data_IF_096088896059
#
_entry.id   IF_096088896059
#
_cell.length_a   1.000
_cell.length_b   1.000
_cell.length_c   1.000
_cell.angle_alpha   90.00
_cell.angle_beta   90.00
_cell.angle_gamma   90.00
#
_symmetry.space_group_name_H-M   'P 1'
#
loop_
_entity.id
_entity.type
_entity.pdbx_description
1 polymer ?
#
# COMPACT_ATOMS: atom_id res chain seq x y z
N UNK A 1 49.06 9.84 7.81
CA UNK A 1 47.63 10.46 7.36
C UNK A 1 46.56 9.30 8.02
N UNK A 2 46.12 9.36 8.99
CA UNK A 2 45.24 8.91 9.48
C UNK A 2 43.79 9.09 9.23
N UNK A 3 43.28 8.25 8.16
CA UNK A 3 42.14 7.79 7.37
C UNK A 3 41.23 7.21 8.07
N UNK A 4 40.50 7.93 9.09
CA UNK A 4 39.30 7.67 10.16
C UNK A 4 38.13 7.19 8.97
N UNK A 5 38.19 5.67 8.89
CA UNK A 5 37.17 5.30 8.45
C UNK A 5 35.48 5.31 8.45
N UNK A 6 34.52 5.78 7.37
CA UNK A 6 33.17 5.96 7.94
C UNK A 6 32.66 4.82 8.65
N UNK A 7 32.06 5.69 9.75
CA UNK A 7 31.39 4.43 10.58
C UNK A 7 29.94 4.00 9.92
N UNK A 8 29.52 3.36 9.38
CA UNK A 8 28.52 2.71 9.02
C UNK A 8 27.63 2.34 10.53
N UNK A 9 26.85 3.74 10.37
CA UNK A 9 25.44 3.12 11.31
C UNK A 9 24.33 2.45 10.61
N UNK A 10 24.20 1.10 11.62
CA UNK A 10 23.24 0.37 10.88
C UNK A 10 21.76 1.03 11.31
N UNK A 11 20.95 1.43 10.24
CA UNK A 11 19.71 2.00 10.81
C UNK A 11 18.85 0.66 11.04
N UNK A 12 18.23 0.22 12.13
CA UNK A 12 17.54 -0.63 12.97
C UNK A 12 16.43 -0.18 12.33
N UNK A 13 15.99 -0.50 11.28
CA UNK A 13 14.40 0.09 10.59
C UNK A 13 13.74 -1.10 11.13
N UNK A 14 12.46 -0.59 11.46
CA UNK A 14 11.50 -1.64 12.27
C UNK A 14 10.42 -1.83 11.34
N UNK A 15 10.47 -1.18 9.68
CA UNK A 15 10.19 -1.82 8.70
C UNK A 15 8.88 -2.75 8.91
N UNK A 16 9.21 -4.10 8.74
CA UNK A 16 8.10 -5.06 8.76
C UNK A 16 7.23 -5.01 9.52
N UNK A 17 7.16 -4.83 10.77
CA UNK A 17 6.17 -4.72 11.85
C UNK A 17 5.02 -3.33 11.59
N UNK A 18 5.88 -2.24 11.19
CA UNK A 18 5.03 -1.43 10.50
C UNK A 18 4.07 -1.41 9.59
N UNK A 19 4.69 -2.11 7.94
CA UNK A 19 3.47 -2.81 7.23
C UNK A 19 3.10 -3.70 7.58
N UNK A 20 2.96 -3.94 8.80
CA UNK A 20 1.74 -4.90 8.88
C UNK A 20 0.78 -4.64 9.94
N UNK A 21 1.20 -3.16 10.31
CA UNK A 21 0.48 -2.39 11.07
C UNK A 21 -0.64 -1.34 10.23
N UNK A 22 -0.57 -1.79 8.66
CA UNK A 22 -0.83 -0.68 7.48
C UNK A 22 -2.46 -0.86 7.53
N UNK A 23 -3.37 -0.26 7.54
CA UNK A 23 -4.82 -0.49 7.35
C UNK A 23 -5.08 -0.95 6.10
N UNK A 24 -6.65 -2.17 6.22
CA UNK A 24 -7.25 -2.49 5.20
C UNK A 24 -8.07 -1.35 5.10
N UNK A 25 -8.05 -1.27 3.96
CA UNK A 25 -9.69 0.17 3.61
C UNK A 25 -10.98 -0.29 2.40
N UNK A 26 -11.58 -0.96 3.13
CA UNK A 26 -13.38 -1.42 2.20
C UNK A 26 -13.64 -0.39 1.50
N UNK A 27 -13.66 -0.71 0.21
CA UNK A 27 -14.45 -0.09 -0.65
C UNK A 27 -15.23 -0.40 -1.61
N UNK A 28 -16.84 0.23 -1.58
CA UNK A 28 -18.04 -0.14 -2.53
C UNK A 28 -17.71 0.12 -3.58
N UNK A 29 -16.64 0.03 -4.71
CA UNK A 29 -16.16 0.12 -5.53
C UNK A 29 -15.76 -1.04 -6.51
N UNK A 30 -15.30 -1.11 -7.78
CA UNK A 30 -14.95 -1.74 -8.54
C UNK A 30 -13.23 -1.16 -8.74
N UNK A 31 -13.30 0.12 -8.49
CA UNK A 31 -11.14 0.74 -8.56
C UNK A 31 -11.94 1.91 -7.37
N UNK A 32 -10.51 1.33 -6.52
CA UNK A 32 -10.02 2.49 -5.40
C UNK A 32 -9.13 3.36 -5.78
N UNK A 33 -9.51 4.83 -5.27
CA UNK A 33 -8.32 6.00 -6.05
C UNK A 33 -7.67 6.19 -4.65
N UNK A 34 -6.54 6.57 -4.92
CA UNK A 34 -5.28 6.48 -3.48
C UNK A 34 -5.07 8.40 -4.03
N UNK A 35 -4.98 8.86 -3.16
CA UNK A 35 -4.94 10.62 -3.84
C UNK A 35 -3.66 11.04 -3.69
N UNK A 36 -2.88 10.54 -3.25
CA UNK A 36 -1.37 10.86 -2.93
C UNK A 36 -0.86 11.89 -2.14
N UNK A 37 -1.74 12.70 -1.64
CA UNK A 37 -1.45 14.07 -1.05
C UNK A 37 -0.14 14.00 -0.04
N UNK A 38 0.91 13.36 0.48
CA UNK A 38 2.17 13.32 0.85
C UNK A 38 3.66 12.36 0.16
N UNK A 39 3.05 11.55 -0.46
CA UNK A 39 4.20 10.86 -1.00
C UNK A 39 4.26 10.56 -2.51
N UNK A 40 2.89 10.30 -3.46
CA UNK A 40 3.04 9.98 -4.64
C UNK A 40 1.80 10.79 -5.72
N UNK A 41 1.60 10.54 -6.97
CA UNK A 41 0.50 10.93 -7.52
C UNK A 41 -0.81 10.17 -7.18
N UNK A 42 -1.85 10.64 -7.88
CA UNK A 42 -3.24 10.08 -7.65
C UNK A 42 -2.71 8.62 -8.54
N UNK A 43 -3.31 7.43 -7.99
CA UNK A 43 -3.09 6.04 -8.59
C UNK A 43 -5.05 5.25 -8.24
N UNK A 44 -5.19 5.02 -9.42
CA UNK A 44 -6.41 4.08 -9.57
C UNK A 44 -6.27 2.57 -9.64
N UNK A 45 -6.86 2.01 -8.41
CA UNK A 45 -6.76 0.52 -8.30
C UNK A 45 -7.92 -0.18 -8.61
N UNK A 46 -7.56 -1.27 -9.25
CA UNK A 46 -8.29 -2.15 -9.73
C UNK A 46 -8.82 -3.19 -9.27
N UNK A 47 -10.34 -3.05 -8.22
CA UNK A 47 -10.33 -4.15 -7.01
C UNK A 47 -10.93 -5.21 -7.39
N UNK A 48 -11.63 -5.35 -8.47
CA UNK A 48 -12.51 -6.59 -9.15
C UNK A 48 -11.23 -6.90 -10.14
N UNK A 49 -10.56 -8.19 -9.53
CA UNK A 49 -9.76 -8.57 -10.33
C UNK A 49 -9.79 -10.43 -10.54
N UNK A 50 -9.31 -10.93 -11.20
CA UNK A 50 -9.59 -12.62 -11.88
C UNK A 50 -9.41 -13.09 -10.12
N UNK A 51 -8.94 -12.54 -9.36
CA UNK A 51 -8.92 -13.47 -7.87
C UNK A 51 -9.97 -12.57 -7.46
N UNK A 52 -11.29 -12.88 -7.18
CA UNK A 52 -12.28 -11.79 -6.34
C UNK A 52 -12.44 -11.69 -5.08
N UNK A 53 -12.53 -10.52 -4.56
CA UNK A 53 -12.40 -10.20 -2.76
C UNK A 53 -10.90 -9.75 -2.59
N UNK A 54 -9.61 -10.05 -3.81
CA UNK A 54 -8.53 -10.02 -3.43
C UNK A 54 -7.99 -8.42 -2.78
N UNK A 55 -7.51 -8.58 -1.92
CA UNK A 55 -6.78 -6.79 -1.38
C UNK A 55 -5.62 -6.66 -2.31
N UNK A 56 -5.72 -5.46 -2.99
CA UNK A 56 -4.67 -4.70 -3.58
C UNK A 56 -4.20 -3.53 -3.12
N UNK A 57 -2.89 -3.80 -3.08
CA UNK A 57 -1.74 -2.42 -2.44
C UNK A 57 -1.87 -1.33 -3.03
N UNK A 58 -2.08 -0.27 -2.45
CA UNK A 58 -1.16 1.13 -3.38
C UNK A 58 0.29 0.73 -3.74
N UNK A 59 1.16 0.96 -4.84
CA UNK A 59 2.22 0.74 -4.69
C UNK A 59 2.96 1.23 -4.10
N UNK A 60 2.96 2.64 -4.09
CA UNK A 60 3.39 3.66 -3.32
C UNK A 60 3.80 4.03 -1.69
N UNK A 61 2.24 3.95 -1.44
CA UNK A 61 1.59 3.75 0.15
C UNK A 61 1.69 2.31 1.09
N UNK A 62 1.58 1.38 0.48
CA UNK A 62 1.25 -0.25 0.96
C UNK A 62 0.16 -0.11 1.81
N UNK A 63 -0.85 0.85 1.07
CA UNK A 63 -2.11 0.60 2.12
C UNK A 63 -2.72 -0.06 1.48
N UNK A 64 -3.65 -1.29 1.72
CA UNK A 64 -4.54 -2.21 0.93
C UNK A 64 -6.12 -1.77 0.73
N UNK A 65 -6.22 -2.55 -0.23
CA UNK A 65 -7.76 -2.28 -0.69
C UNK A 65 -8.32 -3.39 -1.09
N UNK A 66 -9.68 -3.09 -0.19
CA UNK A 66 -10.44 -4.53 -0.88
C UNK A 66 -11.91 -3.89 -0.94
N UNK A 67 -12.29 -4.76 -2.21
CA UNK A 67 -13.87 -4.24 -2.93
C UNK A 67 -15.08 -5.34 -1.66
N UNK A 68 -16.04 -4.40 -0.81
CA UNK A 68 -16.62 -5.02 -0.05
C UNK A 68 -17.58 -6.29 -0.25
N UNK A 69 -17.87 -7.13 0.50
CA UNK A 69 -18.47 -8.67 0.29
C UNK A 69 -19.96 -8.09 0.13
N UNK A 70 -20.32 -8.67 -1.61
CA UNK A 70 -21.51 -8.26 -1.95
C UNK A 70 -22.00 -7.37 -2.51
N UNK A 71 -20.78 -6.49 -2.86
CA UNK A 71 -20.62 -5.27 -4.26
C UNK A 71 -20.13 -6.55 -5.16
N UNK A 72 -21.25 -6.80 -6.05
CA UNK A 72 -20.63 -7.02 -7.32
C UNK A 72 -20.46 -5.85 -8.84
N UNK A 73 -19.28 -5.68 -9.31
CA UNK A 73 -19.38 -4.00 -10.31
C UNK A 73 -20.55 -4.88 -11.27
N UNK A 74 -21.96 -4.00 -10.80
CA UNK A 74 -22.71 -4.35 -12.28
C UNK A 74 -21.87 -3.30 -13.08
N UNK A 75 -21.83 -3.49 -14.57
CA UNK A 75 -21.91 -3.21 -15.33
C UNK A 75 -22.31 -2.48 -16.39
#
# INVERSE_FOLDING_TARGET
MHLEAPTLTATSSDAEQRIAQVPMVEVARNVAVCGGALRHSVEYIQLDTAKHHSAQTCKYCGVWYKMKAGFHGGH
#
